data_IF_462207030387
#
_entry.id   IF_462207030387
#
_cell.length_a   1.000
_cell.length_b   1.000
_cell.length_c   1.000
_cell.angle_alpha   90.00
_cell.angle_beta   90.00
_cell.angle_gamma   90.00
#
_symmetry.space_group_name_H-M   'P 1'
#
loop_
_entity.id
_entity.type
_entity.pdbx_description
1 polymer ?
#
# COMPACT_ATOMS: atom_id res chain seq x y z
N UNK A 1 -11.06 2.83 21.01
CA UNK A 1 -11.98 3.31 20.32
C UNK A 1 -11.69 3.58 18.50
N UNK A 2 -12.43 2.94 17.52
CA UNK A 2 -12.00 2.95 15.94
C UNK A 2 -14.08 3.27 15.39
N UNK A 3 -14.20 3.98 14.45
CA UNK A 3 -15.39 4.05 13.66
C UNK A 3 -15.20 3.14 12.51
N UNK A 4 -16.94 2.67 11.94
CA UNK A 4 -17.35 2.28 11.10
C UNK A 4 -18.37 2.53 10.78
N UNK A 5 -18.21 2.95 9.62
CA UNK A 5 -19.86 2.70 8.99
C UNK A 5 -20.43 4.16 9.64
N UNK A 6 -19.73 4.80 10.30
CA UNK A 6 -20.39 5.71 11.18
C UNK A 6 -20.69 5.56 13.00
N UNK A 7 -20.60 4.41 12.96
CA UNK A 7 -20.58 3.34 14.30
C UNK A 7 -19.55 3.71 14.81
N UNK A 8 -18.95 3.86 15.94
CA UNK A 8 -17.94 4.06 17.16
C UNK A 8 -18.24 3.09 18.08
N UNK A 9 -16.61 1.99 18.23
CA UNK A 9 -16.49 0.72 18.85
C UNK A 9 -15.34 1.09 19.58
N UNK A 10 -15.92 0.78 20.66
CA UNK A 10 -14.51 0.26 21.79
C UNK A 10 -13.93 -0.99 21.03
N UNK A 11 -12.86 -1.36 20.71
CA UNK A 11 -11.97 -2.07 20.69
C UNK A 11 -11.15 -3.07 21.36
N UNK A 12 -10.70 -2.01 22.40
CA UNK A 12 -9.58 -2.07 23.41
C UNK A 12 -9.71 -3.52 23.91
N UNK A 13 -10.55 -4.42 24.17
CA UNK A 13 -10.58 -6.03 24.53
C UNK A 13 -10.68 -6.64 23.86
N UNK A 14 -11.06 -6.45 22.52
CA UNK A 14 -11.19 -7.41 21.45
C UNK A 14 -9.81 -7.53 20.97
N UNK A 15 -8.93 -6.35 21.11
CA UNK A 15 -7.25 -6.32 20.19
C UNK A 15 -6.79 -8.00 20.79
N UNK A 16 -6.43 -8.42 21.60
CA UNK A 16 -6.03 -9.45 21.76
C UNK A 16 -6.53 -10.75 21.29
N UNK A 17 -7.43 -10.67 20.63
CA UNK A 17 -8.23 -11.67 20.50
C UNK A 17 -8.57 -11.64 19.11
N UNK A 18 -8.37 -10.47 18.34
CA UNK A 18 -8.73 -10.45 16.89
C UNK A 18 -7.99 -11.35 15.73
N UNK A 19 -8.63 -12.24 15.27
CA UNK A 19 -8.22 -13.21 14.31
C UNK A 19 -7.15 -12.25 13.05
N UNK A 20 -7.15 -11.34 12.87
CA UNK A 20 -5.95 -11.17 12.06
C UNK A 20 -5.22 -10.48 12.90
N UNK A 21 -4.62 -10.74 14.27
CA UNK A 21 -3.59 -10.29 15.04
C UNK A 21 -3.66 -8.34 15.51
N UNK A 22 -2.49 -8.05 15.01
CA UNK A 22 -1.75 -6.42 15.48
C UNK A 22 -2.43 -5.69 14.72
N UNK A 23 -2.72 -6.46 13.27
CA UNK A 23 -3.09 -5.14 11.80
C UNK A 23 -4.34 -4.28 12.62
N UNK A 24 -4.81 -5.17 13.87
CA UNK A 24 -6.37 -4.32 13.98
C UNK A 24 -5.76 -2.81 15.05
N UNK A 25 -5.06 -2.63 14.99
CA UNK A 25 -3.73 -1.49 15.58
C UNK A 25 -4.26 -0.39 14.52
N UNK A 26 -4.16 -0.89 13.21
CA UNK A 26 -4.34 0.21 12.03
C UNK A 26 -5.85 0.85 12.16
N UNK A 27 -6.58 0.55 12.81
CA UNK A 27 -7.87 0.61 12.90
C UNK A 27 -8.22 1.96 14.41
N UNK A 28 -7.23 1.89 14.89
CA UNK A 28 -7.22 2.75 16.18
C UNK A 28 -7.12 4.11 16.14
N UNK A 29 -8.19 5.02 16.56
CA UNK A 29 -8.26 6.39 16.64
C UNK A 29 -8.87 6.93 15.52
N UNK A 30 -9.09 6.07 14.46
CA UNK A 30 -9.69 6.44 13.20
C UNK A 30 -10.75 5.95 12.38
N UNK A 31 -11.62 6.33 11.88
CA UNK A 31 -12.44 5.45 10.59
C UNK A 31 -11.79 4.72 10.10
N UNK A 32 -12.12 3.62 10.51
CA UNK A 32 -11.78 2.63 9.71
C UNK A 32 -12.41 1.79 8.65
N UNK A 33 -13.65 2.08 8.27
CA UNK A 33 -14.76 1.86 7.14
C UNK A 33 -13.83 1.28 6.03
N UNK A 34 -12.94 2.12 5.49
CA UNK A 34 -12.02 1.31 4.07
C UNK A 34 -11.38 0.13 4.89
N UNK A 35 -10.50 0.34 5.45
CA UNK A 35 -10.17 -1.10 5.86
C UNK A 35 -10.88 -1.93 6.42
N UNK A 36 -12.14 -1.84 7.01
CA UNK A 36 -13.00 -3.21 7.24
C UNK A 36 -13.52 -3.36 6.19
N UNK A 37 -13.96 -2.82 4.76
CA UNK A 37 -14.22 -3.10 3.90
C UNK A 37 -13.05 -4.09 2.55
N UNK A 38 -12.34 -4.06 2.74
CA UNK A 38 -11.04 -4.31 2.37
C UNK A 38 -10.83 -5.72 2.99
N UNK A 39 -10.57 -5.48 4.12
CA UNK A 39 -10.26 -7.00 5.36
C UNK A 39 -11.47 -8.10 5.20
N UNK A 40 -13.09 -7.62 4.87
CA UNK A 40 -13.83 -8.49 5.38
C UNK A 40 -14.31 -8.74 4.32
N UNK A 41 -13.89 -9.20 2.99
CA UNK A 41 -14.98 -9.76 1.77
C UNK A 41 -15.88 -10.71 1.60
N UNK A 42 -15.69 -11.50 2.68
CA UNK A 42 -16.59 -12.52 3.40
C UNK A 42 -17.88 -12.28 4.12
N UNK A 43 -17.96 -10.62 4.52
CA UNK A 43 -18.79 -10.60 4.86
C UNK A 43 -20.02 -9.79 4.28
N UNK A 44 -20.76 -10.51 3.38
CA UNK A 44 -22.06 -9.58 2.73
C UNK A 44 -22.67 -9.98 3.60
N UNK A 45 -23.59 -8.67 3.27
CA UNK A 45 -24.66 -8.24 4.31
C UNK A 45 -25.80 -9.47 3.68
N UNK A 46 -26.95 -9.83 4.65
CA UNK A 46 -27.49 -11.41 4.91
C UNK A 46 -26.43 -12.84 4.76
N UNK A 47 -25.84 -12.71 4.90
CA UNK A 47 -24.57 -13.86 4.89
C UNK A 47 -24.88 -14.58 5.64
N UNK A 48 -24.35 -15.99 6.42
CA UNK A 48 -24.11 -16.49 7.71
C UNK A 48 -22.87 -15.41 8.46
N UNK A 49 -21.85 -15.26 7.34
CA UNK A 49 -20.50 -14.40 7.64
C UNK A 49 -20.93 -13.11 8.27
N UNK A 50 -21.58 -12.48 7.39
CA UNK A 50 -22.24 -10.95 7.52
C UNK A 50 -22.77 -10.82 8.71
N UNK A 51 -23.78 -11.98 9.31
CA UNK A 51 -24.48 -11.61 10.19
C UNK A 51 -23.89 -12.22 11.89
N UNK A 52 -22.80 -13.30 11.52
CA UNK A 52 -22.06 -13.24 13.05
C UNK A 52 -21.21 -11.85 12.81
N UNK A 53 -20.54 -11.24 11.88
CA UNK A 53 -19.39 -10.32 11.94
C UNK A 53 -20.27 -8.81 12.51
N UNK A 54 -21.65 -8.64 12.06
CA UNK A 54 -22.25 -7.77 12.50
C UNK A 54 -22.42 -8.03 14.09
N UNK A 55 -22.99 -8.71 14.29
CA UNK A 55 -22.96 -9.69 16.02
C UNK A 55 -21.60 -9.17 16.78
N UNK A 56 -20.89 -9.15 16.21
CA UNK A 56 -19.24 -9.32 17.00
C UNK A 56 -19.14 -7.73 16.85
N UNK A 57 -19.22 -7.14 15.89
CA UNK A 57 -19.38 -5.14 16.27
C UNK A 57 -20.61 -4.91 17.31
N UNK A 58 -21.42 -5.21 17.13
CA UNK A 58 -22.61 -4.79 17.80
C UNK A 58 -22.36 -4.98 19.78
N UNK A 59 -21.38 -5.74 19.93
CA UNK A 59 -20.67 -5.84 21.19
C UNK A 59 -20.17 -4.75 21.59
N UNK A 60 -19.32 -4.23 20.79
CA UNK A 60 -18.05 -3.19 21.10
C UNK A 60 -18.90 -1.62 20.95
N UNK A 61 -19.84 -1.92 20.10
CA UNK A 61 -20.68 -0.40 19.80
C UNK A 61 -20.60 0.28 20.99
N UNK A 62 -20.15 1.42 21.12
CA UNK A 62 -20.15 2.46 21.74
C UNK A 62 -21.61 3.69 21.63
N UNK A 63 -21.41 4.06 20.30
CA UNK A 63 -22.34 5.17 19.78
C UNK A 63 -21.94 5.66 18.27
N UNK A 64 -22.93 6.61 18.02
CA UNK A 64 -22.21 7.63 16.39
C UNK A 64 -21.41 7.94 16.56
N UNK A 65 -20.83 8.07 15.15
CA UNK A 65 -19.57 9.36 15.03
C UNK A 65 -20.15 10.67 14.72
N UNK A 66 -19.75 11.35 16.28
CA UNK A 66 -20.21 13.22 16.27
C UNK A 66 -19.78 13.50 14.85
N UNK A 67 -18.74 13.43 14.40
CA UNK A 67 -18.14 14.47 13.02
C UNK A 67 -18.30 13.18 12.08
N UNK A 68 -19.27 13.24 11.00
CA UNK A 68 -19.32 12.90 9.80
C UNK A 68 -18.38 13.52 8.85
N UNK A 69 -16.87 13.91 9.18
CA UNK A 69 -16.15 14.47 7.99
C UNK A 69 -16.48 13.54 6.65
N UNK A 70 -16.97 14.01 5.78
CA UNK A 70 -17.20 13.97 4.39
C UNK A 70 -16.02 12.59 4.13
N UNK A 71 -15.96 11.03 3.97
CA UNK A 71 -15.32 10.21 3.53
C UNK A 71 -15.23 10.87 1.99
N UNK A 72 -14.33 10.61 1.44
CA UNK A 72 -14.13 10.96 -0.02
C UNK A 72 -15.10 9.94 -0.85
N UNK A 73 -15.52 8.91 -0.44
CA UNK A 73 -16.47 7.89 -0.72
C UNK A 73 -17.69 7.70 0.15
N UNK A 74 -18.77 7.21 -0.87
CA UNK A 74 -19.69 6.23 -0.42
C UNK A 74 -19.43 5.20 -0.56
N UNK A 75 -20.42 4.49 0.47
CA UNK A 75 -20.84 3.05 0.57
C UNK A 75 -21.93 2.58 0.37
N UNK A 76 -22.95 3.38 -0.04
CA UNK A 76 -24.45 3.38 0.12
C UNK A 76 -24.83 2.48 -0.77
N UNK A 77 -23.96 2.29 -2.41
CA UNK A 77 -24.71 1.60 -3.38
C UNK A 77 -24.32 0.00 -3.20
N UNK A 78 -24.98 -1.01 -3.95
CA UNK A 78 -25.39 -1.98 -4.08
C UNK A 78 -23.68 -2.87 -4.81
N UNK A 79 -22.79 -2.32 -5.54
CA UNK A 79 -21.88 -2.53 -6.52
C UNK A 79 -21.05 -3.43 -5.70
N UNK A 80 -20.20 -2.91 -4.55
CA UNK A 80 -19.69 -3.64 -3.78
C UNK A 80 -20.26 -4.86 -2.78
N UNK A 81 -21.23 -4.69 -2.45
CA UNK A 81 -22.00 -6.18 -1.99
C UNK A 81 -22.76 -6.98 -2.44
N UNK A 82 -22.83 -6.52 -3.91
CA UNK A 82 -22.46 -7.91 -5.11
C UNK A 82 -21.49 -7.88 -5.59
N UNK A 83 -20.48 -7.17 -6.15
CA UNK A 83 -19.12 -8.02 -6.25
C UNK A 83 -18.49 -9.14 -5.07
N UNK A 84 -18.70 -8.28 -3.73
CA UNK A 84 -18.16 -9.59 -3.09
C UNK A 84 -18.96 -11.04 -3.01
N UNK A 85 -19.96 -10.77 -3.31
CA UNK A 85 -21.00 -11.75 -3.58
C UNK A 85 -20.67 -12.96 -4.48
N UNK A 86 -20.25 -12.31 -5.74
CA UNK A 86 -20.25 -12.92 -6.99
C UNK A 86 -18.59 -13.75 -7.32
N UNK A 87 -17.97 -13.08 -5.93
CA UNK A 87 -16.31 -13.55 -6.17
C UNK A 87 -16.63 -14.41 -5.37
N UNK A 88 -17.30 -14.58 -4.24
CA UNK A 88 -17.08 -15.49 -2.90
C UNK A 88 -17.95 -17.03 -3.64
N UNK A 89 -19.10 -16.20 -4.35
CA UNK A 89 -19.57 -17.77 -5.00
C UNK A 89 -18.83 -18.30 -6.21
N UNK A 90 -17.93 -17.18 -7.25
CA UNK A 90 -17.12 -17.82 -7.90
C UNK A 90 -15.95 -19.13 -7.08
N UNK A 91 -15.46 -18.46 -6.18
CA UNK A 91 -14.29 -19.06 -5.61
C UNK A 91 -14.99 -20.61 -4.74
N UNK A 92 -16.20 -20.46 -4.22
CA UNK A 92 -16.65 -21.56 -3.37
C UNK A 92 -17.15 -22.82 -4.96
N UNK A 93 -17.73 -21.89 -6.01
CA UNK A 93 -17.84 -22.74 -7.41
C UNK A 93 -16.49 -24.01 -8.09
N UNK A 94 -15.58 -23.03 -8.06
CA UNK A 94 -13.96 -23.61 -8.31
C UNK A 94 -13.03 -24.26 -7.05
N UNK A 95 -13.81 -24.28 -5.93
CA UNK A 95 -13.29 -24.90 -4.59
C UNK A 95 -11.71 -24.57 -4.28
N UNK A 96 -11.61 -23.02 -4.72
CA UNK A 96 -10.33 -22.39 -4.46
C UNK A 96 -10.41 -21.84 -2.80
N UNK A 97 -9.52 -21.73 -2.24
CA UNK A 97 -9.46 -21.22 -1.10
C UNK A 97 -9.19 -19.23 -1.22
N UNK A 98 -9.58 -18.62 -0.17
CA UNK A 98 -9.60 -17.19 -0.56
C UNK A 98 -8.11 -16.28 -0.16
N UNK A 99 -7.17 -17.71 0.71
CA UNK A 99 -6.10 -17.07 0.84
C UNK A 99 -5.00 -19.08 0.64
N UNK A 100 -3.90 -18.44 0.51
CA UNK A 100 -2.68 -19.65 0.38
C UNK A 100 -2.67 -20.07 -1.73
N UNK A 101 -3.50 -19.62 -2.32
CA UNK A 101 -3.47 -19.34 -2.96
C UNK A 101 -3.60 -21.21 -3.25
N UNK A 102 -3.34 -22.25 -4.71
CA UNK A 102 -3.09 -23.52 -4.56
C UNK A 102 -1.45 -23.95 -4.42
N UNK A 103 -0.94 -22.86 -3.73
CA UNK A 103 0.17 -23.20 -3.00
C UNK A 103 1.43 -22.69 -3.66
N UNK A 104 1.21 -22.77 -5.21
CA UNK A 104 2.25 -21.70 -6.07
C UNK A 104 2.73 -20.67 -5.31
N UNK A 105 2.03 -19.83 -4.71
CA UNK A 105 2.59 -19.23 -4.33
C UNK A 105 4.03 -18.98 -2.70
N UNK A 106 3.73 -20.28 -2.39
CA UNK A 106 4.81 -21.01 -1.49
C UNK A 106 6.16 -21.40 -2.09
N UNK A 107 5.96 -21.93 -3.25
CA UNK A 107 6.96 -22.36 -3.97
C UNK A 107 7.75 -20.53 -4.93
N UNK A 108 6.69 -19.76 -5.22
CA UNK A 108 7.07 -18.75 -5.46
C UNK A 108 8.33 -17.83 -4.52
N UNK A 109 7.38 -17.98 -3.01
CA UNK A 109 8.63 -17.23 -1.97
C UNK A 109 9.36 -18.19 -1.57
N UNK A 110 9.81 -19.38 -1.94
CA UNK A 110 10.58 -20.07 -1.10
C UNK A 110 12.03 -19.66 -2.45
N UNK A 111 11.49 -19.63 -3.79
CA UNK A 111 12.30 -19.48 -4.99
C UNK A 111 12.85 -18.36 -4.62
N UNK A 112 12.24 -17.13 -4.88
CA UNK A 112 12.58 -15.83 -4.54
C UNK A 112 13.68 -15.36 -2.94
N UNK A 113 13.32 -16.52 -2.11
CA UNK A 113 14.20 -16.07 -0.82
C UNK A 113 15.63 -16.96 -0.85
N UNK A 114 15.62 -17.97 -1.73
CA UNK A 114 16.72 -18.51 -1.96
C UNK A 114 17.82 -17.62 -2.87
N UNK A 115 16.56 -17.34 -4.14
CA UNK A 115 17.72 -16.09 -4.90
C UNK A 115 18.02 -14.89 -3.95
N UNK A 116 17.50 -14.13 -3.31
CA UNK A 116 17.88 -13.28 -2.66
C UNK A 116 18.93 -13.80 -1.67
N UNK A 117 19.34 -15.03 -0.47
CA UNK A 117 20.01 -14.97 0.24
C UNK A 117 21.61 -15.50 -0.52
N UNK A 118 20.96 -16.51 -1.85
CA UNK A 118 22.67 -17.27 -2.37
C UNK A 118 23.08 -16.02 -3.01
N UNK A 119 21.97 -14.74 -3.60
CA UNK A 119 23.00 -13.40 -4.52
C UNK A 119 23.55 -12.39 -2.76
N UNK A 120 22.70 -12.62 -1.80
CA UNK A 120 23.94 -11.89 -1.00
C UNK A 120 25.01 -12.69 -0.58
N UNK A 121 25.06 -13.80 -0.28
CA UNK A 121 26.79 -14.91 0.09
C UNK A 121 27.10 -14.50 -1.08
N UNK A 122 26.69 -14.97 -2.68
CA UNK A 122 27.65 -14.66 -3.47
C UNK A 122 28.27 -13.49 -3.59
N UNK A 123 27.36 -12.10 -3.56
CA UNK A 123 27.68 -10.87 -3.41
C UNK A 123 29.08 -10.36 -2.42
N UNK A 124 28.93 -11.31 -1.25
CA UNK A 124 29.80 -11.07 -0.40
C UNK A 124 31.48 -11.78 -0.91
N UNK A 125 31.14 -13.01 -1.04
CA UNK A 125 31.70 -14.13 -1.22
C UNK A 125 32.94 -14.50 -2.39
N UNK A 126 32.06 -14.21 -3.55
CA UNK A 126 32.99 -14.23 -4.69
C UNK A 126 33.98 -13.44 -4.90
N UNK A 127 35.04 -13.95 -5.33
CA UNK A 127 36.25 -12.70 -5.67
C UNK A 127 36.03 -11.65 -7.59
N UNK A 128 36.94 -11.12 -7.46
CA UNK A 128 36.40 -10.26 -8.60
C UNK A 128 35.26 -9.26 -8.78
N UNK A 129 35.16 -8.33 -9.80
CA UNK A 129 34.24 -7.38 -9.65
C UNK A 129 32.98 -7.87 -10.33
N UNK A 130 33.11 -8.70 -11.07
CA UNK A 130 31.98 -8.79 -12.14
C UNK A 130 30.87 -9.84 -11.55
N UNK A 131 31.59 -10.72 -10.97
CA UNK A 131 30.39 -11.43 -9.93
C UNK A 131 29.89 -10.86 -9.03
N UNK A 132 30.32 -10.26 -7.89
CA UNK A 132 29.69 -9.35 -7.30
C UNK A 132 29.03 -8.70 -7.68
N UNK A 133 28.97 -7.62 -8.63
CA UNK A 133 27.97 -6.79 -9.21
C UNK A 133 26.71 -7.45 -9.77
N UNK A 134 27.18 -8.60 -10.53
CA UNK A 134 25.94 -9.60 -11.09
C UNK A 134 25.11 -10.15 -9.88
N UNK A 135 25.52 -10.45 -8.87
CA UNK A 135 24.76 -10.79 -7.39
C UNK A 135 24.03 -9.64 -6.99
N UNK A 136 24.58 -8.51 -6.99
CA UNK A 136 24.44 -7.22 -6.19
C UNK A 136 22.80 -6.81 -7.21
N UNK A 137 22.93 -6.81 -8.50
CA UNK A 137 21.44 -7.04 -9.23
C UNK A 137 20.36 -7.80 -8.83
N UNK A 138 21.18 -9.08 -9.23
CA UNK A 138 20.33 -9.96 -8.80
C UNK A 138 19.66 -10.39 -7.33
N UNK A 139 19.99 -9.89 -6.33
CA UNK A 139 19.68 -9.80 -5.30
C UNK A 139 18.41 -8.45 -5.16
N UNK A 140 19.06 -7.40 -5.53
CA UNK A 140 18.19 -6.08 -5.58
C UNK A 140 16.77 -6.54 -6.50
N UNK A 141 17.11 -7.29 -7.99
CA UNK A 141 15.60 -8.09 -8.61
C UNK A 141 15.25 -8.48 -7.51
N UNK A 142 15.27 -9.74 -7.08
CA UNK A 142 14.65 -10.83 -6.36
C UNK A 142 14.15 -10.06 -5.33
N UNK A 143 14.78 -8.76 -4.62
CA UNK A 143 14.43 -8.09 -3.67
C UNK A 143 12.90 -7.49 -3.82
N UNK A 144 12.96 -7.04 -5.28
CA UNK A 144 11.62 -5.82 -5.47
C UNK A 144 10.48 -7.79 -5.96
N UNK A 145 10.30 -8.40 -6.35
CA UNK A 145 9.49 -9.28 -6.49
C UNK A 145 9.37 -9.89 -4.54
N UNK A 146 10.62 -10.28 -3.68
CA UNK A 146 10.08 -10.38 -2.15
C UNK A 146 8.99 -9.31 -1.28
N UNK A 147 9.11 -7.86 -2.14
CA UNK A 147 8.23 -7.05 -1.50
C UNK A 147 6.84 -7.11 -1.83
N UNK A 148 6.21 -7.58 -3.77
CA UNK A 148 5.36 -7.44 -4.23
C UNK A 148 4.56 -9.02 -4.30
N UNK A 149 5.31 -9.84 -3.95
CA UNK A 149 5.16 -11.32 -4.44
C UNK A 149 4.91 -12.08 -2.88
N UNK A 150 5.45 -11.61 -1.55
CA UNK A 150 5.74 -11.93 -0.57
C UNK A 150 5.08 -11.38 1.02
N UNK A 151 5.74 -10.06 0.63
CA UNK A 151 5.84 -9.13 1.33
C UNK A 151 4.38 -8.78 1.73
N UNK A 152 3.76 -7.94 0.21
CA UNK A 152 2.57 -7.84 0.31
C UNK A 152 1.05 -8.78 0.23
N UNK A 153 1.88 -9.98 -0.38
CA UNK A 153 0.36 -10.83 0.32
C UNK A 153 0.38 -11.27 2.07
N UNK A 154 1.35 -11.16 2.57
CA UNK A 154 1.64 -11.08 3.98
C UNK A 154 0.72 -10.32 4.33
N UNK A 155 1.20 -8.59 4.28
CA UNK A 155 0.48 -7.87 4.96
C UNK A 155 -1.00 -7.92 4.54
N UNK A 156 -1.02 -8.22 3.81
CA UNK A 156 -3.05 -8.11 3.20
C UNK A 156 -3.85 -9.37 3.89
N UNK A 157 -3.14 -10.43 4.59
CA UNK A 157 -3.32 -11.88 5.30
C UNK A 157 -3.58 -12.83 4.40
N UNK A 158 -3.15 -12.85 2.74
CA UNK A 158 -3.93 -13.77 1.65
C UNK A 158 -2.66 -14.42 1.38
N UNK A 159 -1.45 -14.65 1.96
CA UNK A 159 -0.73 -15.21 1.90
C UNK A 159 -0.58 -16.81 2.75
N UNK A 160 -1.51 -16.73 3.65
CA UNK A 160 -2.02 -18.37 4.38
C UNK A 160 -3.62 -18.40 4.96
N UNK A 161 -3.75 -19.33 5.61
CA UNK A 161 -4.62 -19.48 6.36
C UNK A 161 -4.02 -19.03 7.79
N UNK A 162 -2.62 -19.25 8.25
CA UNK A 162 -2.20 -18.84 9.45
C UNK A 162 -1.72 -17.48 9.43
N UNK A 163 -2.20 -16.55 10.51
CA UNK A 163 -1.62 -14.67 11.04
C UNK A 163 -0.13 -15.04 11.10
N UNK A 164 0.67 -16.47 11.77
CA UNK A 164 1.81 -16.51 12.15
C UNK A 164 2.31 -16.38 10.68
N UNK A 165 1.85 -16.91 9.66
CA UNK A 165 2.75 -16.99 8.29
C UNK A 165 2.58 -16.01 7.39
N UNK A 166 1.48 -15.10 7.33
CA UNK A 166 1.50 -14.26 7.32
C UNK A 166 2.17 -12.75 7.93
N UNK A 167 2.51 -13.19 8.89
CA UNK A 167 2.62 -11.92 9.54
C UNK A 167 4.50 -12.00 8.82
N UNK A 168 5.04 -13.35 9.54
CA UNK A 168 6.52 -13.60 8.78
C UNK A 168 6.44 -13.17 7.22
N UNK A 169 5.48 -13.75 6.51
CA UNK A 169 5.95 -13.08 5.16
C UNK A 169 5.67 -11.47 5.07
N UNK A 170 4.70 -11.04 5.50
CA UNK A 170 4.79 -9.04 5.64
C UNK A 170 6.20 -8.67 6.63
N UNK A 171 7.03 -9.34 7.34
CA UNK A 171 8.27 -9.07 7.86
C UNK A 171 9.25 -9.07 6.55
N UNK A 172 9.36 -10.09 5.81
CA UNK A 172 9.97 -9.92 4.47
C UNK A 172 10.50 -8.74 4.31
N UNK A 173 8.98 -7.42 4.42
CA UNK A 173 10.02 -6.55 4.18
C UNK A 173 10.48 -5.58 5.00
N UNK A 174 10.91 -6.11 6.26
CA UNK A 174 11.91 -5.93 7.07
C UNK A 174 13.36 -6.41 6.68
N UNK A 175 13.25 -7.69 6.54
CA UNK A 175 14.50 -7.97 5.44
C UNK A 175 14.81 -7.83 4.09
N UNK A 176 14.47 -6.94 3.78
CA UNK A 176 14.64 -5.98 2.47
C UNK A 176 15.16 -4.82 2.96
N UNK A 177 15.64 -4.15 4.16
CA UNK A 177 15.76 -3.12 5.17
C UNK A 177 14.42 -1.58 4.90
N UNK A 178 13.47 -2.40 4.13
CA UNK A 178 12.23 -1.11 4.76
C UNK A 178 11.75 -2.06 5.82
N UNK A 179 10.44 -0.83 6.45
CA UNK A 179 9.73 -1.20 7.77
C UNK A 179 8.76 -2.05 6.93
N UNK A 180 8.23 -3.53 7.57
CA UNK A 180 6.75 -3.89 7.61
C UNK A 180 5.49 -3.05 8.34
N UNK A 181 5.93 -2.17 9.50
CA UNK A 181 5.08 -1.37 9.78
C UNK A 181 4.68 0.19 8.75
N UNK A 182 5.94 0.89 8.78
CA UNK A 182 5.69 1.59 8.01
C UNK A 182 5.19 1.47 6.49
N UNK A 183 4.90 0.46 6.28
CA UNK A 183 4.47 0.43 5.10
C UNK A 183 2.70 -0.02 5.06
N UNK A 184 2.38 -1.09 6.24
CA UNK A 184 1.10 -0.78 6.40
C UNK A 184 0.36 0.49 6.61
N UNK A 185 0.89 1.62 6.97
CA UNK A 185 0.47 2.79 7.14
C UNK A 185 0.63 3.55 5.62
N UNK A 186 1.62 3.79 5.38
CA UNK A 186 1.49 4.12 3.62
C UNK A 186 1.08 3.08 2.88
N UNK A 187 0.93 2.09 2.66
CA UNK A 187 0.39 1.20 1.86
C UNK A 187 -1.67 1.18 2.42
N UNK A 188 -1.41 0.42 3.33
CA UNK A 188 -2.84 0.12 3.78
C UNK A 188 -3.92 1.70 4.00
N UNK A 189 -3.30 1.73 4.72
CA UNK A 189 -4.07 3.29 5.01
C UNK A 189 -3.76 4.59 4.46
N UNK A 190 -2.85 4.46 3.41
CA UNK A 190 -2.72 5.76 2.36
C UNK A 190 -3.56 5.49 1.10
N UNK A 191 -2.37 4.24 0.93
CA UNK A 191 -2.61 3.99 -0.73
C UNK A 191 -4.53 3.23 -1.07
N UNK A 192 -4.48 2.55 -0.28
CA UNK A 192 -5.54 1.78 -0.64
C UNK A 192 -6.76 2.62 -0.18
N UNK A 193 -7.12 3.56 0.47
CA UNK A 193 -7.73 4.73 0.76
C UNK A 193 -7.72 5.95 -0.15
N UNK A 194 -6.83 6.52 -0.89
CA UNK A 194 -6.15 7.51 -1.68
C UNK A 194 -5.69 7.15 -2.55
N UNK A 195 -5.76 5.87 -3.35
CA UNK A 195 -4.88 5.75 -5.21
C UNK A 195 -5.36 7.05 -5.84
N UNK A 196 -4.75 7.64 -6.07
CA UNK A 196 -4.77 8.55 -7.55
C UNK A 196 -5.71 10.01 -7.06
N UNK A 197 -5.37 10.18 -6.14
CA UNK A 197 -6.30 11.20 -5.20
C UNK A 197 -5.23 12.61 -4.73
N UNK A 198 -5.60 13.46 -5.35
CA UNK A 198 -4.76 14.79 -5.36
C UNK A 198 -5.81 15.15 -4.55
N UNK A 199 -5.18 15.53 -3.14
CA UNK A 199 -5.65 16.89 -1.88
C UNK A 199 -5.52 18.33 -2.34
N UNK A 200 -6.27 19.18 -3.11
CA UNK A 200 -6.17 20.45 -3.10
C UNK A 200 -6.29 21.26 -2.10
N UNK A 201 -6.51 20.99 -1.57
CA UNK A 201 -6.91 22.15 -0.11
C UNK A 201 -7.27 20.86 1.54
N UNK A 202 -6.39 21.65 2.50
CA UNK A 202 -6.24 21.93 3.64
C UNK A 202 -6.42 20.50 4.55
N UNK A 203 -6.21 19.56 4.56
CA UNK A 203 -5.91 18.28 5.41
C UNK A 203 -4.05 18.17 5.48
N UNK A 204 -3.15 19.40 5.44
CA UNK A 204 -2.32 19.90 5.37
C UNK A 204 -1.28 20.16 6.87
N UNK A 205 -2.48 20.05 7.76
CA UNK A 205 -1.92 20.37 8.89
C UNK A 205 -1.19 18.92 9.57
N UNK A 206 0.23 19.38 9.83
CA UNK A 206 0.55 18.54 11.17
C UNK A 206 0.17 19.08 12.39
N UNK A 207 0.22 18.09 13.47
CA UNK A 207 -0.82 18.28 14.58
C UNK A 207 -0.76 19.64 15.69
N UNK A 208 0.32 20.32 14.63
CA UNK A 208 1.47 21.74 15.88
C UNK A 208 0.60 22.78 14.76
N UNK A 209 -0.71 22.60 13.47
CA UNK A 209 -0.61 23.59 12.85
C UNK A 209 0.52 24.19 12.00
N UNK A 210 2.10 22.98 11.49
CA UNK A 210 2.19 23.75 10.58
C UNK A 210 1.90 22.95 9.33
N UNK A 211 1.69 24.16 8.05
CA UNK A 211 1.43 23.38 6.89
C UNK A 211 2.62 22.86 5.85
N UNK A 212 1.84 21.43 5.85
CA UNK A 212 3.06 21.20 5.11
C UNK A 212 3.84 21.76 4.03
N UNK A 213 5.03 21.91 4.01
CA UNK A 213 5.63 23.02 3.43
C UNK A 213 5.85 22.49 1.55
N UNK A 214 4.92 21.51 1.36
CA UNK A 214 4.45 21.50 -0.25
C UNK A 214 3.34 21.66 -0.99
N UNK A 215 3.17 22.79 -0.08
CA UNK A 215 1.59 24.02 -1.42
C UNK A 215 0.63 22.97 -0.99
N UNK A 216 -0.56 23.79 -1.82
CA UNK A 216 -1.97 23.24 -2.30
C UNK A 216 -2.23 22.15 -2.88
N UNK A 217 -0.93 21.58 -3.60
CA UNK A 217 -1.32 20.21 -4.58
C UNK A 217 -0.78 19.01 -3.85
N UNK A 218 -1.30 18.58 -3.07
CA UNK A 218 -0.84 17.00 -2.45
C UNK A 218 -0.67 15.90 -2.84
N UNK A 219 -0.39 15.29 -3.28
CA UNK A 219 -0.49 14.04 -3.35
C UNK A 219 -1.04 13.09 -2.33
N UNK A 220 -2.53 12.48 -2.39
CA UNK A 220 -2.82 12.13 -1.44
C UNK A 220 -1.96 10.42 -0.98
N UNK A 221 -2.06 9.65 -2.15
CA UNK A 221 -1.27 8.63 -2.88
C UNK A 221 0.27 8.21 -2.17
N UNK A 222 0.48 7.78 -0.74
CA UNK A 222 2.10 7.84 -0.87
C UNK A 222 3.26 6.51 -1.19
N UNK A 223 2.01 5.95 -2.14
CA UNK A 223 2.84 4.69 -2.68
C UNK A 223 3.19 5.16 -4.00
N UNK A 224 2.43 6.19 -4.74
CA UNK A 224 3.16 6.55 -6.08
C UNK A 224 4.56 7.69 -5.59
N UNK A 225 4.69 7.40 -4.51
CA UNK A 225 5.75 7.89 -3.72
C UNK A 225 6.14 9.34 -4.28
N UNK A 226 5.24 10.31 -4.47
CA UNK A 226 5.22 11.64 -5.21
C UNK A 226 6.60 12.15 -5.20
N UNK A 227 7.31 12.02 -6.39
CA UNK A 227 8.56 12.89 -6.53
C UNK A 227 7.84 14.13 -7.12
N UNK A 228 7.34 14.69 -6.51
CA UNK A 228 6.81 16.02 -6.93
C UNK A 228 7.37 17.20 -6.16
N UNK A 229 8.02 18.14 -6.38
CA UNK A 229 7.92 18.79 -7.65
C UNK A 229 8.78 18.40 -9.17
N UNK A 230 9.34 17.31 -8.76
CA UNK A 230 11.05 16.91 -9.66
C UNK A 230 10.26 15.73 -10.72
N UNK A 231 9.03 15.15 -10.46
CA UNK A 231 8.39 13.85 -11.21
C UNK A 231 6.65 14.84 -11.22
N UNK A 232 5.85 14.40 -12.48
CA UNK A 232 4.55 14.42 -12.16
C UNK A 232 3.91 13.46 -12.87
N UNK A 233 2.90 13.01 -11.84
CA UNK A 233 2.33 11.72 -11.55
C UNK A 233 1.00 11.59 -11.52
N UNK A 234 0.64 12.69 -11.21
CA UNK A 234 -1.06 13.44 -11.40
C UNK A 234 -1.05 14.40 -12.27
N UNK A 235 -2.18 14.24 -13.42
CA UNK A 235 -2.44 15.15 -14.42
C UNK A 235 -3.26 16.56 -13.97
N UNK A 236 -3.33 16.44 -13.01
CA UNK A 236 -3.68 18.10 -12.04
C UNK A 236 -2.74 18.65 -11.56
N UNK A 237 -1.70 18.17 -11.39
CA UNK A 237 -0.43 18.47 -10.61
C UNK A 237 0.07 19.27 -11.76
N UNK A 238 0.57 20.92 -11.26
CA UNK A 238 1.12 21.80 -12.11
C UNK A 238 2.61 21.68 -13.18
N UNK A 239 2.27 21.47 -14.20
CA UNK A 239 3.47 21.14 -15.72
C UNK A 239 4.63 22.12 -15.27
N UNK A 240 5.73 21.79 -14.85
CA UNK A 240 7.46 22.68 -15.11
C UNK A 240 7.92 22.10 -16.59
N UNK A 241 8.53 23.11 -16.38
CA UNK A 241 9.08 22.93 -17.55
C UNK A 241 10.11 21.50 -17.96
N UNK A 242 10.74 21.07 -16.97
CA UNK A 242 11.63 19.97 -17.11
C UNK A 242 10.85 18.75 -17.16
N UNK A 243 9.68 18.97 -16.49
CA UNK A 243 8.48 17.39 -17.04
C UNK A 243 8.60 16.88 -18.02
N UNK A 244 8.34 17.58 -19.54
CA UNK A 244 8.93 17.35 -20.83
C UNK A 244 9.56 16.32 -21.14
N UNK A 245 10.67 16.03 -20.73
CA UNK A 245 11.78 15.01 -20.02
C UNK A 245 11.79 14.16 -19.05
N UNK A 246 10.42 14.24 -18.07
CA UNK A 246 10.45 13.02 -17.07
C UNK A 246 10.93 11.45 -17.67
N UNK A 247 10.02 11.37 -18.77
CA UNK A 247 10.69 10.17 -19.05
C UNK A 247 12.04 9.59 -19.45
N UNK A 248 12.72 10.64 -19.12
CA UNK A 248 14.01 10.50 -19.63
C UNK A 248 15.00 10.08 -17.84
N UNK A 249 14.74 11.08 -17.45
CA UNK A 249 15.18 10.84 -15.66
C UNK A 249 14.64 10.35 -14.94
N UNK A 250 13.25 10.02 -14.96
CA UNK A 250 12.27 9.06 -14.22
C UNK A 250 13.29 7.64 -14.11
N UNK A 251 13.75 6.98 -14.67
CA UNK A 251 14.19 5.71 -14.39
C UNK A 251 15.70 5.58 -13.11
N UNK A 252 16.17 6.92 -13.55
CA UNK A 252 16.91 7.60 -12.76
C UNK A 252 16.57 7.46 -10.82
N UNK A 253 15.46 8.60 -10.90
CA UNK A 253 14.86 8.73 -9.86
C UNK A 253 14.32 7.98 -9.27
N UNK A 254 13.26 6.89 -9.84
CA UNK A 254 12.78 5.11 -9.47
C UNK A 254 14.26 4.63 -8.86
N UNK A 255 15.12 4.68 -9.51
CA UNK A 255 16.14 3.85 -8.75
C UNK A 255 16.49 4.68 -7.31
N UNK A 256 16.26 5.50 -6.43
CA UNK A 256 16.46 6.19 -5.61
C UNK A 256 15.19 5.64 -4.33
N UNK A 257 14.38 4.96 -5.05
CA UNK A 257 12.86 5.08 -4.40
C UNK A 257 13.16 3.90 -2.75
N UNK A 258 13.98 2.60 -3.20
CA UNK A 258 14.16 1.98 -1.97
C UNK A 258 15.29 2.30 -0.81
N UNK A 259 16.34 3.57 -1.45
CA UNK A 259 16.61 4.63 -0.36
C UNK A 259 16.44 5.78 0.44
N UNK A 260 15.72 6.55 -0.26
CA UNK A 260 14.53 7.41 0.24
C UNK A 260 13.97 6.47 1.03
N UNK A 261 12.94 5.05 0.56
CA UNK A 261 12.33 4.61 1.72
C UNK A 261 13.04 4.01 2.71
N UNK A 262 14.36 3.69 2.93
CA UNK A 262 15.00 2.52 3.83
C UNK A 262 15.39 3.76 5.12
N UNK A 263 16.13 4.86 3.85
CA UNK A 263 17.33 5.75 5.05
C UNK A 263 16.16 7.32 5.70
N UNK A 264 15.11 7.13 5.02
CA UNK A 264 14.71 8.65 5.03
C UNK A 264 13.00 8.66 5.48
N UNK A 265 12.15 8.23 4.79
CA UNK A 265 10.72 7.89 5.11
C UNK A 265 10.85 7.09 6.72
N UNK A 266 11.18 5.92 6.50
CA UNK A 266 11.40 4.71 7.88
C UNK A 266 11.07 5.73 9.25
N UNK A 267 12.45 6.22 8.63
CA UNK A 267 13.29 7.21 10.14
C UNK A 267 12.19 8.37 10.51
N UNK A 268 11.60 9.34 9.51
CA UNK A 268 10.69 10.11 9.30
C UNK A 268 9.58 9.86 10.11
N UNK A 269 8.94 8.68 9.30
CA UNK A 269 7.09 7.99 10.14
C UNK A 269 8.13 7.52 11.54
N UNK A 270 8.35 7.18 11.78
CA UNK A 270 8.47 6.36 13.46
C UNK A 270 8.78 7.61 14.41
N UNK A 271 9.78 8.74 14.05
CA UNK A 271 10.14 9.75 14.79
C UNK A 271 8.60 10.89 14.63
N UNK A 272 8.46 11.11 13.68
CA UNK A 272 6.84 11.86 13.79
C UNK A 272 5.65 10.81 13.73
N UNK A 273 5.93 9.78 13.78
CA UNK A 273 4.61 9.12 14.29
C UNK A 273 3.36 9.66 13.36
N UNK A 274 3.60 9.81 12.08
CA UNK A 274 2.67 10.24 10.90
C UNK A 274 3.26 10.04 9.75
N UNK A 275 2.28 9.55 8.62
CA UNK A 275 2.72 9.85 7.76
C UNK A 275 1.83 10.55 6.48
N UNK A 276 1.83 12.03 6.01
CA UNK A 276 1.17 13.08 5.62
C UNK A 276 0.11 13.22 6.31
N UNK A 277 -1.54 12.89 5.89
CA UNK A 277 -2.54 13.17 6.75
C UNK A 277 -2.86 11.84 8.17
N UNK A 278 -2.22 10.84 7.74
CA UNK A 278 -2.24 9.57 8.36
C UNK A 278 -1.69 9.39 9.80
N UNK A 279 -2.30 9.32 11.19
CA UNK A 279 -1.58 8.75 12.07
C UNK A 279 -1.33 7.59 12.38
N UNK A 280 0.13 7.52 12.85
CA UNK A 280 0.67 6.05 12.75
C UNK A 280 1.16 5.57 14.51
N UNK A 281 0.41 6.69 15.62
CA UNK A 281 0.56 6.64 17.01
C UNK A 281 0.39 5.44 17.12
N UNK A 282 -1.10 4.83 17.02
CA UNK A 282 -1.46 3.45 17.92
C UNK A 282 -0.35 2.32 17.37
N UNK A 283 -0.06 2.29 16.09
CA UNK A 283 1.23 1.30 15.82
C UNK A 283 2.23 1.26 16.79
N UNK A 284 2.88 2.64 16.70
CA UNK A 284 4.18 2.72 17.43
C UNK A 284 3.93 3.43 18.77
N UNK A 285 2.64 3.19 19.40
CA UNK A 285 2.50 3.22 21.03
C UNK A 285 2.96 1.56 21.72
N UNK A 286 2.96 0.94 21.37
CA UNK A 286 4.11 -0.41 21.36
C UNK A 286 5.06 -0.32 21.76
N UNK A 287 5.78 -0.46 22.94
CA UNK A 287 7.51 -0.41 23.01
C UNK A 287 7.96 -1.39 22.23
N UNK A 288 7.51 -3.01 22.31
CA UNK A 288 7.65 -4.14 21.66
C UNK A 288 7.52 -3.72 19.78
N UNK A 289 6.85 -2.88 19.38
CA UNK A 289 7.08 -2.25 17.98
C UNK A 289 8.24 -1.47 17.31
N UNK A 290 8.47 -0.85 18.73
CA UNK A 290 9.50 0.34 18.40
C UNK A 290 11.03 -0.41 18.19
N UNK A 291 11.04 -1.25 19.69
CA UNK A 291 12.21 -2.15 19.23
C UNK A 291 12.55 -2.95 18.33
N UNK A 292 11.44 -3.82 17.71
CA UNK A 292 11.45 -4.67 16.32
C UNK A 292 11.82 -3.64 15.47
N UNK A 293 11.16 -2.55 15.16
CA UNK A 293 11.60 -1.32 14.28
C UNK A 293 12.88 -1.39 14.20
N UNK A 294 13.81 -0.74 15.02
CA UNK A 294 15.46 -0.58 15.62
C UNK A 294 15.88 -2.07 15.52
N UNK A 295 15.86 -3.32 15.99
CA UNK A 295 16.55 -4.43 16.06
C UNK A 295 16.53 -4.65 14.66
N UNK A 296 15.43 -4.76 13.78
CA UNK A 296 15.23 -5.28 12.05
C UNK A 296 16.28 -3.93 11.11
N UNK A 297 16.01 -3.01 11.54
CA UNK A 297 17.16 -1.94 11.11
C UNK A 297 18.36 -2.18 11.29
N UNK A 298 18.78 -2.81 12.40
CA UNK A 298 20.38 -3.00 12.58
C UNK A 298 20.32 -4.30 11.51
N UNK A 299 19.67 -5.16 12.21
CA UNK A 299 20.01 -6.20 11.05
C UNK A 299 20.08 -6.54 9.94
N UNK A 300 19.23 -5.74 9.13
CA UNK A 300 19.25 -5.45 7.81
C UNK A 300 20.62 -4.40 7.58
N UNK A 301 20.76 -3.35 8.29
CA UNK A 301 22.32 -2.87 8.24
C UNK A 301 23.92 -3.76 8.09
N UNK A 302 23.65 -4.94 8.82
CA UNK A 302 24.38 -5.71 9.29
C UNK A 302 24.76 -6.89 7.85
N UNK A 303 24.04 -7.47 7.18
CA UNK A 303 23.97 -8.35 6.35
C UNK A 303 23.70 -7.71 5.17
N UNK A 304 22.87 -6.24 4.94
CA UNK A 304 23.55 -5.31 3.74
C UNK A 304 24.37 -4.61 3.80
N UNK A 305 25.12 -3.65 4.39
CA UNK A 305 25.81 -2.60 4.26
C UNK A 305 27.41 -3.42 4.99
N UNK A 306 27.28 -4.00 6.17
CA UNK A 306 28.59 -4.30 6.89
C UNK A 306 29.48 -5.69 6.43
N UNK A 307 28.22 -6.80 6.01
CA UNK A 307 29.35 -7.88 5.87
C UNK A 307 29.39 -7.83 3.77
N UNK A 308 28.92 -6.77 3.13
CA UNK A 308 29.91 -6.70 2.16
C UNK A 308 30.94 -5.60 2.04
N UNK A 309 31.02 -4.75 2.84
CA UNK A 309 32.06 -3.98 3.03
C UNK A 309 33.25 -4.47 3.73
N UNK A 310 32.90 -5.26 4.97
CA UNK A 310 34.02 -6.66 5.40
C UNK A 310 34.68 -7.43 4.23
N UNK A 311 33.66 -8.10 3.22
CA UNK A 311 33.99 -9.01 2.63
C UNK A 311 35.04 -8.57 1.36
N UNK A 312 34.20 -7.62 0.47
CA UNK A 312 34.66 -6.74 -0.40
C UNK A 312 35.42 -5.72 -0.16
N UNK A 313 35.64 -5.31 1.12
CA UNK A 313 36.24 -4.15 1.11
C UNK A 313 35.35 -2.43 1.46
N UNK A 314 35.76 -1.67 2.03
CA UNK A 314 34.76 -0.52 2.19
C UNK A 314 34.50 0.32 1.16
N UNK A 315 34.98 0.29 -0.04
CA UNK A 315 34.29 1.34 -0.78
C UNK A 315 33.61 0.28 -2.42
N UNK A 316 34.28 -1.24 -2.32
CA UNK A 316 33.52 -1.87 -2.88
C UNK A 316 32.49 -2.45 -2.34
N UNK A 317 31.77 -2.53 -1.04
CA UNK A 317 30.63 -2.99 -0.73
C UNK A 317 29.82 -2.06 -0.37
N UNK A 318 30.15 -0.74 -0.20
CA UNK A 318 29.21 0.15 -0.63
C UNK A 318 28.49 0.75 -1.94
N UNK A 319 29.45 0.20 -3.02
CA UNK A 319 29.05 0.56 -4.45
C UNK A 319 27.82 -0.77 -4.25
N UNK A 320 28.00 -1.94 -3.93
CA UNK A 320 27.16 -3.17 -4.07
C UNK A 320 26.18 -2.80 -3.46
N UNK A 321 26.14 -2.39 -2.12
CA UNK A 321 24.87 -1.93 -1.57
C UNK A 321 24.06 -0.84 -2.33
N UNK A 322 24.77 0.16 -2.76
CA UNK A 322 23.90 1.50 -3.48
C UNK A 322 23.27 0.47 -5.10
N UNK A 323 24.47 -0.10 -5.63
CA UNK A 323 23.80 -0.94 -6.73
C UNK A 323 22.89 -1.83 -7.07
N UNK A 324 22.72 -2.76 -5.84
CA UNK A 324 21.38 -3.16 -5.32
C UNK A 324 20.20 -2.74 -4.79
N UNK A 325 20.29 -1.85 -4.27
CA UNK A 325 19.42 -0.84 -4.19
C UNK A 325 18.84 0.05 -5.29
N UNK A 326 19.64 0.16 -5.97
CA UNK A 326 19.32 0.94 -7.32
C UNK A 326 18.45 0.15 -8.38
N UNK A 327 18.80 -0.66 -7.81
CA UNK A 327 18.08 -2.12 -8.98
C UNK A 327 16.80 -2.65 -8.71
N UNK A 328 16.85 -2.56 -7.17
CA UNK A 328 15.59 -2.94 -6.50
C UNK A 328 14.44 -1.62 -6.78
N UNK A 329 14.88 -0.26 -6.43
CA UNK A 329 14.00 0.79 -6.66
C UNK A 329 13.42 0.88 -7.83
N UNK A 330 14.23 0.84 -9.03
CA UNK A 330 13.97 0.85 -10.50
C UNK A 330 13.07 0.02 -10.87
N UNK A 331 13.11 -1.48 -10.37
CA UNK A 331 12.24 -2.63 -10.91
C UNK A 331 11.00 -2.41 -10.03
N UNK A 332 11.36 -1.94 -8.31
CA UNK A 332 10.07 -1.66 -7.88
C UNK A 332 9.48 -0.49 -8.45
N UNK A 333 9.37 0.05 -8.42
CA UNK A 333 8.81 1.66 -9.42
C UNK A 333 8.24 1.22 -10.77
N UNK A 334 8.85 1.00 -11.31
CA UNK A 334 8.45 0.27 -12.93
C UNK A 334 7.36 -0.68 -12.91
N UNK A 335 7.17 -2.20 -11.71
CA UNK A 335 6.31 -2.71 -11.34
C UNK A 335 4.99 -1.97 -10.35
N UNK A 336 5.30 -1.35 -9.94
CA UNK A 336 4.39 -1.04 -9.07
C UNK A 336 3.81 0.43 -8.90
N UNK A 337 4.63 1.33 -9.19
CA UNK A 337 3.77 2.64 -9.56
C UNK A 337 3.13 3.03 -10.95
N UNK A 338 3.60 2.03 -12.24
CA UNK A 338 3.07 2.13 -13.04
C UNK A 338 1.41 1.68 -13.37
N UNK A 339 1.37 0.51 -12.33
CA UNK A 339 -0.43 0.18 -12.44
C UNK A 339 -1.29 1.00 -12.09
N UNK A 340 -0.54 2.80 -11.21
CA UNK A 340 -1.49 2.91 -11.13
C UNK A 340 -0.97 4.93 -11.77
N UNK A 341 -0.31 4.69 -12.92
CA UNK A 341 -0.40 6.11 -13.76
C UNK A 341 0.14 5.35 -15.22
N UNK A 342 -1.12 4.90 -15.93
CA UNK A 342 -0.79 4.14 -16.79
C UNK A 342 -2.14 4.76 -18.44
N UNK A 343 -2.61 4.67 -19.53
CA UNK A 343 -3.84 5.34 -20.29
C UNK A 343 -4.88 4.05 -19.39
N UNK A 344 -5.85 4.64 -19.22
CA UNK A 344 -7.32 4.04 -19.08
C UNK A 344 -7.47 4.03 -17.18
N UNK A 345 -6.58 4.69 -16.30
CA UNK A 345 -6.57 4.94 -14.98
C UNK A 345 -7.44 6.42 -15.10
N UNK A 346 -8.08 6.80 -13.67
CA UNK A 346 -8.97 7.38 -13.45
C UNK A 346 -8.15 8.05 -12.47
N UNK A 347 -8.49 9.47 -12.20
CA UNK A 347 -7.22 10.39 -10.91
C UNK A 347 -8.97 10.88 -10.55
N UNK A 348 -8.58 11.60 -9.19
CA UNK A 348 -9.38 11.74 -8.38
C UNK A 348 -8.76 13.65 -7.62
N UNK A 349 -9.53 14.64 -7.41
CA UNK A 349 -9.34 15.36 -6.68
C UNK A 349 -10.18 16.10 -5.75
N UNK A 350 -10.16 16.55 -4.66
CA UNK A 350 -11.01 17.05 -3.75
C UNK A 350 -10.84 18.70 -4.21
N UNK A 351 -12.12 19.18 -4.74
CA UNK A 351 -12.63 20.53 -4.99
C UNK A 351 -13.09 21.61 -4.09
N UNK A 352 -12.79 22.83 -3.50
CA UNK A 352 -12.87 23.18 -3.08
C UNK A 352 -13.64 24.48 -3.45
N UNK A 353 -14.73 24.86 -4.54
CA UNK A 353 -15.36 25.80 -5.78
C UNK A 353 -16.27 25.97 -4.94
N UNK A 354 -16.06 27.59 -4.65
CA UNK A 354 -17.28 28.64 -4.69
C UNK A 354 -17.78 28.21 -3.02
N UNK A 355 -16.78 27.97 -1.59
CA UNK A 355 -17.27 28.07 -0.32
C UNK A 355 -18.22 26.92 0.07
N UNK A 356 -18.40 26.10 -1.50
CA UNK A 356 -19.25 25.03 -0.71
C UNK A 356 -17.95 23.52 -0.44
N UNK A 357 -17.83 22.74 0.04
CA UNK A 357 -16.90 21.93 0.48
C UNK A 357 -17.79 20.74 0.00
N UNK A 358 -17.86 20.75 -1.19
CA UNK A 358 -17.74 19.56 -2.07
C UNK A 358 -16.89 18.50 -1.96
N UNK A 359 -16.83 17.59 -1.06
CA UNK A 359 -15.62 16.51 -0.66
C UNK A 359 -15.47 15.71 -1.78
N UNK A 360 -15.98 15.77 -2.71
CA UNK A 360 -15.72 15.02 -4.17
C UNK A 360 -15.42 15.37 -5.23
N UNK A 361 -14.65 14.92 -6.29
CA UNK A 361 -14.62 14.96 -7.62
C UNK A 361 -14.89 13.44 -8.20
N UNK A 362 -15.28 13.87 -9.20
CA UNK A 362 -15.92 12.20 -10.17
C UNK A 362 -14.11 11.92 -10.91
N UNK A 363 -13.52 10.94 -11.03
CA UNK A 363 -12.51 10.07 -11.23
C UNK A 363 -12.69 10.51 -12.92
N UNK A 364 -11.05 11.01 -13.27
CA UNK A 364 -11.20 11.32 -14.58
C UNK A 364 -10.05 10.82 -14.89
N UNK A 365 -10.44 9.97 -16.17
CA UNK A 365 -8.85 10.05 -17.27
C UNK A 365 -8.29 10.38 -17.86
N UNK A 366 -6.88 10.62 -18.45
CA UNK A 366 -6.35 11.89 -18.39
C UNK A 366 -6.91 12.62 -20.15
N UNK A 367 -7.58 12.19 -21.08
CA UNK A 367 -8.64 12.56 -22.15
C UNK A 367 -9.99 13.51 -21.73
N UNK A 368 -10.06 13.38 -20.38
CA UNK A 368 -11.19 13.43 -20.08
C UNK A 368 -12.22 12.82 -19.45
N UNK A 369 -12.15 11.74 -19.99
CA UNK A 369 -13.09 10.57 -19.94
C UNK A 369 -13.22 9.73 -18.68
N UNK A 370 -14.17 9.53 -18.47
CA UNK A 370 -14.55 8.39 -17.27
C UNK A 370 -14.90 6.93 -17.40
N UNK A 371 -14.47 6.02 -17.00
CA UNK A 371 -15.08 4.20 -17.55
C UNK A 371 -16.17 4.32 -17.15
N UNK A 372 -16.80 4.74 -15.59
CA UNK A 372 -17.98 4.92 -15.00
C UNK A 372 -19.27 5.38 -15.87
N UNK A 373 -19.30 6.79 -16.74
CA UNK A 373 -20.25 7.12 -17.49
C UNK A 373 -20.47 6.14 -18.52
N UNK A 374 -19.54 5.51 -19.76
CA UNK A 374 -20.04 4.68 -20.40
C UNK A 374 -20.50 3.68 -20.00
N UNK A 375 -19.96 3.00 -18.81
CA UNK A 375 -20.52 1.67 -17.84
C UNK A 375 -21.91 1.95 -17.65
N UNK A 376 -22.23 3.62 -17.16
CA UNK A 376 -23.72 4.06 -16.77
C UNK A 376 -24.81 4.01 -18.10
N UNK A 377 -24.31 4.44 -19.30
CA UNK A 377 -25.11 4.57 -19.99
C UNK A 377 -25.66 3.43 -20.66
N UNK A 378 -24.71 2.31 -20.72
CA UNK A 378 -25.19 0.81 -20.83
C UNK A 378 -26.60 0.34 -19.91
N UNK A 379 -26.58 1.38 -18.54
CA UNK A 379 -27.53 0.86 -17.32
C UNK A 379 -28.54 1.57 -17.44
N UNK A 380 -29.90 0.84 -17.95
CA UNK A 380 -31.17 2.29 -18.01
C UNK A 380 -31.66 1.97 -16.46
N UNK A 381 -32.14 2.70 -15.66
CA UNK A 381 -32.51 2.85 -14.47
C UNK A 381 -32.63 3.40 -13.32
N UNK A 382 -32.76 2.49 -12.27
CA UNK A 382 -32.92 3.23 -10.54
C UNK A 382 -31.52 2.73 -9.94
N UNK A 383 -30.83 1.47 -11.20
CA UNK A 383 -29.71 0.83 -10.41
C UNK A 383 -28.16 1.16 -10.79
N UNK A 384 -27.58 2.82 -11.12
CA UNK A 384 -26.96 3.76 -11.34
C UNK A 384 -25.68 3.96 -9.77
N UNK A 385 -24.76 2.72 -9.87
CA UNK A 385 -23.62 3.48 -8.69
C UNK A 385 -22.87 4.36 -8.57
N UNK A 386 -22.78 4.81 -7.50
CA UNK A 386 -22.36 6.74 -6.98
C UNK A 386 -21.77 6.72 -7.46
N UNK A 387 -21.48 7.84 -8.14
CA UNK A 387 -20.08 8.38 -8.53
C UNK A 387 -18.65 8.23 -7.76
N UNK A 388 -18.97 8.79 -6.79
CA UNK A 388 -18.12 8.35 -5.36
C UNK A 388 -18.00 7.01 -5.06
N UNK A 389 -18.80 5.99 -5.00
CA UNK A 389 -18.81 4.52 -4.66
C UNK A 389 -16.92 4.14 -4.30
N UNK A 390 -17.07 4.13 -2.99
CA UNK A 390 -15.59 3.16 -2.78
C UNK A 390 -14.68 2.63 -3.92
N UNK A 391 -15.27 1.62 -4.30
CA UNK A 391 -15.49 0.10 -5.08
C UNK A 391 -15.60 0.57 -6.30
N UNK A 392 -16.24 1.07 -6.63
CA UNK A 392 -16.13 1.61 -8.13
C UNK A 392 -14.89 2.67 -8.39
N UNK A 393 -14.67 3.35 -7.44
CA UNK A 393 -13.46 4.42 -7.97
C UNK A 393 -12.56 3.08 -8.07
N UNK A 394 -12.01 2.41 -7.30
CA UNK A 394 -10.58 1.45 -7.01
C UNK A 394 -10.93 0.61 -8.81
N UNK A 395 -12.14 0.40 -8.60
CA UNK A 395 -11.97 -0.35 -9.87
C UNK A 395 -11.29 0.53 -11.30
N UNK A 396 -11.45 1.50 -11.53
CA UNK A 396 -11.24 2.71 -12.56
C UNK A 396 -9.67 3.39 -11.91
N UNK A 397 -9.31 3.34 -10.73
CA UNK A 397 -8.01 4.39 -10.31
C UNK A 397 -6.74 3.07 -9.99
N UNK A 398 -6.89 2.11 -10.47
CA UNK A 398 -5.74 0.57 -10.69
C UNK A 398 -6.05 0.10 -11.76
N UNK A 399 -5.54 -0.80 -12.31
CA UNK A 399 -5.08 -2.01 -13.35
C UNK A 399 -4.56 -3.01 -13.00
N UNK A 400 -4.87 -4.10 -13.19
CA UNK A 400 -3.79 -5.35 -13.04
C UNK A 400 -3.23 -5.82 -14.49
N UNK A 401 -1.98 -5.40 -14.35
CA UNK A 401 -1.53 -5.78 -15.49
C UNK A 401 -1.59 -7.44 -15.81
N UNK A 402 -1.52 -8.25 -17.08
CA UNK A 402 -1.21 -9.67 -17.29
C UNK A 402 -2.06 -10.52 -16.27
N UNK A 403 -3.53 -10.75 -16.74
CA UNK A 403 -4.03 -11.69 -15.90
C UNK A 403 -3.14 -13.37 -16.69
N UNK A 404 -3.61 -14.11 -15.68
CA UNK A 404 -2.83 -15.44 -16.06
C UNK A 404 -1.10 -15.12 -15.78
N UNK A 405 0.16 -14.38 -15.65
CA UNK A 405 1.11 -13.85 -15.85
C UNK A 405 1.49 -14.98 -14.21
N UNK A 406 2.76 -15.66 -13.72
CA UNK A 406 2.86 -16.39 -12.79
C UNK A 406 3.66 -15.54 -11.90
N UNK A 407 4.42 -14.98 -12.67
CA UNK A 407 5.52 -13.65 -12.28
C UNK A 407 5.14 -11.94 -11.76
N UNK A 408 4.06 -11.48 -12.96
CA UNK A 408 3.83 -10.47 -13.20
C UNK A 408 2.68 -9.93 -12.65
N UNK A 409 1.74 -10.83 -12.17
CA UNK A 409 0.25 -10.73 -10.98
C UNK A 409 0.99 -10.29 -10.22
N UNK A 410 0.53 -9.17 -9.80
CA UNK A 410 0.36 -8.82 -8.82
C UNK A 410 -0.78 -9.39 -7.63
#
# INVERSE_FOLDING_TARGET
MTAVHGKVYDITSFTSSHPGGDMIYLAGGRDATVLWETYHPACVPGTPAGRRMSAVLKKYEVGDLLDNRPSFYTFTSAFYPTLKKRVCERLDELKLGRRGGSGSIHVKAILLLTIFWSSLAAMCLLPGYLLPLLSCVTMGLSASFVGTCIQHDGSHGAFSNSKFINKAAGWTLDMIGASAFTWEIQHMLGHHPYTNLLDVAGIGGKMDGAKDGRGDDIESDPDIFSSYPFMRMHPHHKRERYHRYQHLYAPVLFSFMTLAKVLTQDVEIIRAKRLYHIDATCRYASVLNVLRFWSMKGLSFVYMVFLPCYFQGLTKGLLLFLVGHLTCGEMLATMFIVNHVIEGVAFAQKNDEGGIKTTTFKPVCCDGSTPMEESQQEIEGKNKTDMNDWAAVQCQTSVNWSVGSWFWNH
#
